data_IF_378564538794
#
_entry.id   IF_378564538794
#
_cell.length_a   1.000
_cell.length_b   1.000
_cell.length_c   1.000
_cell.angle_alpha   90.00
_cell.angle_beta   90.00
_cell.angle_gamma   90.00
#
_symmetry.space_group_name_H-M   'P 1'
#
loop_
_entity.id
_entity.type
_entity.pdbx_description
1 polymer ?
#
# COMPACT_ATOMS: atom_id res chain seq x y z
N UNK A 1 -6.87 26.22 -19.43
CA UNK A 1 -5.81 25.58 -18.83
C UNK A 1 -5.18 24.05 -19.60
N UNK A 2 -4.55 24.03 -19.62
CA UNK A 2 -3.94 23.54 -21.08
C UNK A 2 -3.94 22.41 -19.75
N UNK A 3 -4.67 20.52 -20.23
CA UNK A 3 -4.34 20.21 -19.83
C UNK A 3 -3.10 18.91 -19.97
N UNK A 4 -1.99 18.71 -19.26
CA UNK A 4 -0.63 18.10 -19.82
C UNK A 4 -1.21 17.12 -20.49
N UNK A 5 -0.15 16.54 -21.54
CA UNK A 5 -0.31 15.19 -22.21
C UNK A 5 -0.68 14.03 -21.39
N UNK A 6 -1.35 13.28 -21.85
CA UNK A 6 -1.85 11.66 -21.00
C UNK A 6 -0.73 11.23 -20.90
N UNK A 7 0.50 10.92 -21.80
CA UNK A 7 1.91 10.26 -21.75
C UNK A 7 3.12 11.13 -20.29
N UNK A 8 2.63 12.48 -20.44
CA UNK A 8 3.04 12.63 -19.08
C UNK A 8 2.75 12.41 -17.73
N UNK A 9 1.63 12.11 -17.38
CA UNK A 9 1.20 11.82 -16.49
C UNK A 9 1.16 10.18 -16.06
N UNK A 10 1.45 9.26 -17.41
CA UNK A 10 1.82 8.08 -17.51
C UNK A 10 2.93 7.60 -16.71
N UNK A 11 4.17 8.34 -17.20
CA UNK A 11 5.36 8.44 -16.69
C UNK A 11 5.78 8.46 -15.92
N UNK A 12 4.70 9.79 -15.05
CA UNK A 12 5.18 10.18 -13.21
C UNK A 12 4.43 9.31 -12.91
N UNK A 13 3.27 8.75 -12.78
CA UNK A 13 3.15 7.44 -12.62
C UNK A 13 3.84 6.09 -12.51
N UNK A 14 4.45 5.78 -13.50
CA UNK A 14 5.31 4.27 -13.68
C UNK A 14 6.54 5.01 -12.90
N UNK A 15 6.97 6.27 -12.91
CA UNK A 15 8.56 6.38 -11.49
C UNK A 15 8.26 6.40 -10.27
N UNK A 16 6.93 7.01 -9.35
CA UNK A 16 6.33 6.50 -8.55
C UNK A 16 6.30 5.27 -8.42
N UNK A 17 5.42 4.14 -9.13
CA UNK A 17 5.54 3.14 -8.83
C UNK A 17 6.95 2.31 -8.73
N UNK A 18 7.78 2.63 -10.05
CA UNK A 18 9.29 2.27 -9.63
C UNK A 18 9.91 2.39 -8.20
N UNK A 19 9.53 3.58 -7.61
CA UNK A 19 9.70 4.55 -6.56
C UNK A 19 9.61 3.13 -5.21
N UNK A 20 7.89 2.88 -5.26
CA UNK A 20 7.87 2.34 -4.62
C UNK A 20 7.73 1.05 -4.60
N UNK A 21 8.12 0.42 -5.31
CA UNK A 21 8.22 -1.21 -5.44
C UNK A 21 9.72 -1.31 -5.19
N UNK A 22 11.06 -0.44 -5.30
CA UNK A 22 11.94 -0.13 -4.37
C UNK A 22 12.21 -0.24 -3.16
N UNK A 23 11.41 0.78 -3.28
CA UNK A 23 11.12 1.15 -1.62
C UNK A 23 10.63 -0.05 -0.70
N UNK A 24 9.60 -0.86 -1.82
CA UNK A 24 8.90 -2.22 -0.63
C UNK A 24 9.52 -3.26 -0.73
N UNK A 25 10.81 -3.20 -2.06
CA UNK A 25 11.70 -4.39 -1.51
C UNK A 25 12.79 -3.96 -0.84
N UNK A 26 13.04 -3.18 -0.83
CA UNK A 26 14.12 -2.66 0.27
C UNK A 26 13.72 -3.02 1.46
N UNK A 27 12.51 -2.55 2.27
CA UNK A 27 11.80 -2.93 3.61
C UNK A 27 11.76 -4.80 3.38
N UNK A 28 11.16 -5.33 2.53
CA UNK A 28 10.98 -6.46 2.74
C UNK A 28 12.79 -7.29 2.99
N UNK A 29 13.19 -6.96 1.92
CA UNK A 29 14.54 -7.28 2.43
C UNK A 29 15.52 -7.16 3.86
N UNK A 30 15.31 -6.07 4.08
CA UNK A 30 16.25 -5.86 5.31
C UNK A 30 15.24 -5.45 6.80
N UNK A 31 13.88 -5.70 6.47
CA UNK A 31 13.14 -6.49 7.50
C UNK A 31 13.84 -7.22 8.63
N UNK A 32 14.19 -7.06 9.67
CA UNK A 32 14.47 -8.70 10.99
C UNK A 32 13.56 -9.46 10.80
N UNK A 33 13.96 -10.61 10.48
CA UNK A 33 12.62 -12.27 10.69
C UNK A 33 12.24 -11.81 12.08
N UNK A 34 11.12 -11.87 12.45
CA UNK A 34 10.43 -11.68 14.04
C UNK A 34 10.37 -10.49 14.02
N UNK A 35 10.65 -8.81 13.41
CA UNK A 35 10.57 -7.51 13.79
C UNK A 35 9.26 -7.44 14.42
N UNK A 36 8.82 -6.47 15.38
CA UNK A 36 7.41 -6.26 15.34
C UNK A 36 7.10 -5.50 14.66
N UNK A 37 5.98 -5.22 14.30
CA UNK A 37 5.29 -3.96 13.84
C UNK A 37 6.00 -2.36 14.25
N UNK A 38 5.98 -2.02 14.94
CA UNK A 38 6.86 -0.48 15.83
C UNK A 38 8.04 -0.76 14.97
N UNK A 39 9.20 -1.69 14.84
CA UNK A 39 10.67 -1.66 14.56
C UNK A 39 10.18 -1.69 12.93
N UNK A 40 9.49 -2.06 12.34
CA UNK A 40 9.05 -2.58 10.66
C UNK A 40 8.86 -0.69 10.59
N UNK A 41 7.86 -0.04 11.29
CA UNK A 41 7.65 1.60 11.15
C UNK A 41 8.87 2.06 11.22
N UNK A 42 9.57 2.02 11.71
CA UNK A 42 10.87 2.84 12.27
C UNK A 42 12.11 3.37 10.70
N UNK A 43 11.62 1.60 9.56
CA UNK A 43 12.52 1.87 8.62
C UNK A 43 12.39 2.84 7.59
N UNK A 44 13.61 3.38 7.21
CA UNK A 44 13.57 4.46 6.32
C UNK A 44 12.40 4.25 5.05
N UNK A 45 13.16 3.02 4.46
CA UNK A 45 11.97 3.18 3.31
C UNK A 45 10.71 3.24 3.21
N UNK A 46 10.23 1.89 4.61
CA UNK A 46 8.57 2.37 5.25
C UNK A 46 7.90 3.94 5.06
N UNK A 47 8.87 4.83 5.35
CA UNK A 47 8.89 5.87 5.85
C UNK A 47 8.56 7.08 4.92
N UNK A 48 9.42 6.55 3.92
CA UNK A 48 9.12 6.77 2.45
C UNK A 48 7.96 6.78 1.47
N UNK A 49 7.41 5.45 1.86
CA UNK A 49 6.34 4.84 1.21
C UNK A 49 4.98 5.65 1.47
N UNK A 50 4.97 5.92 3.42
CA UNK A 50 4.36 6.93 4.14
C UNK A 50 4.26 8.36 3.29
N UNK A 51 5.48 8.53 2.58
CA UNK A 51 5.85 10.09 2.17
C UNK A 51 4.92 10.39 1.10
N UNK A 52 4.87 9.40 0.32
CA UNK A 52 4.51 9.44 -0.85
C UNK A 52 2.93 9.20 -1.23
N UNK A 53 1.94 9.20 0.01
CA UNK A 53 0.68 9.38 0.15
C UNK A 53 -0.26 8.86 -0.89
N UNK A 54 -1.33 8.88 -1.27
CA UNK A 54 -2.31 8.37 -1.74
C UNK A 54 -1.96 7.68 -3.06
N UNK A 55 -1.30 7.94 -3.97
CA UNK A 55 -0.65 7.11 -4.98
C UNK A 55 -0.35 6.04 -4.65
N UNK A 56 0.30 5.79 -3.48
CA UNK A 56 1.16 4.52 -2.89
C UNK A 56 -0.03 3.57 -1.97
N UNK A 57 -1.22 3.92 -1.81
CA UNK A 57 -1.98 3.13 -1.77
C UNK A 57 -2.71 2.24 -2.35
N UNK A 58 -2.69 2.11 -3.53
CA UNK A 58 -3.25 0.79 -4.36
C UNK A 58 -2.27 -0.18 -4.69
N UNK A 59 -1.26 0.74 -5.02
CA UNK A 59 0.26 -0.54 -4.46
C UNK A 59 0.40 -1.30 -3.31
N UNK A 60 0.09 -0.71 -2.19
CA UNK A 60 0.10 -1.44 -0.87
C UNK A 60 -1.00 -1.78 -0.95
N UNK A 61 -2.04 -1.97 -1.02
CA UNK A 61 -3.05 -3.11 -1.37
C UNK A 61 -2.63 -4.06 -2.16
N UNK A 62 -2.36 -3.75 -3.37
CA UNK A 62 -1.98 -5.14 -3.80
C UNK A 62 -1.11 -5.83 -3.18
N UNK A 63 0.19 -5.09 -2.31
CA UNK A 63 0.93 -6.14 -1.81
C UNK A 63 0.52 -6.71 -0.59
N UNK A 64 -0.86 -6.28 -0.15
CA UNK A 64 -1.05 -6.79 0.97
C UNK A 64 -2.58 -7.79 0.49
N UNK A 65 -2.72 -7.73 -0.90
CA UNK A 65 -3.72 -8.92 -1.49
C UNK A 65 -2.86 -10.26 -1.71
N UNK A 66 -1.26 -9.73 -2.08
CA UNK A 66 -0.34 -10.61 -2.56
C UNK A 66 0.37 -11.28 -0.61
N UNK A 67 0.42 -10.72 -0.11
CA UNK A 67 1.41 -11.08 1.27
C UNK A 67 0.60 -10.55 2.02
N UNK A 68 -0.45 -10.76 3.03
CA UNK A 68 -0.75 -10.12 3.83
C UNK A 68 0.01 -9.82 5.00
N UNK A 69 0.75 -8.77 4.56
CA UNK A 69 2.57 -8.35 5.72
C UNK A 69 1.68 -7.14 6.60
N UNK A 70 2.06 -6.24 7.41
CA UNK A 70 2.04 -5.23 8.27
C UNK A 70 2.23 -3.69 7.44
N UNK A 71 1.61 -3.78 6.21
CA UNK A 71 1.20 -2.16 5.74
C UNK A 71 0.02 -2.03 6.12
N UNK A 72 -0.79 -2.08 6.92
CA UNK A 72 -1.89 -2.04 7.59
C UNK A 72 -1.67 -0.42 8.14
N UNK A 73 -0.43 -0.06 9.12
CA UNK A 73 -0.08 0.74 9.32
C UNK A 73 0.06 2.12 8.28
N UNK A 74 0.79 1.81 7.46
CA UNK A 74 1.08 3.03 6.27
C UNK A 74 -0.11 3.05 5.51
N UNK A 75 -0.95 2.17 5.17
CA UNK A 75 -2.47 2.71 4.86
C UNK A 75 -3.24 3.63 5.62
N UNK A 76 -3.50 2.73 7.29
CA UNK A 76 -4.25 3.70 8.12
C UNK A 76 -3.19 5.12 8.26
N UNK A 77 -1.70 5.92 8.02
CA UNK A 77 -1.32 6.89 7.93
C UNK A 77 -1.13 7.40 6.78
N UNK A 78 -1.76 6.65 5.48
CA UNK A 78 -1.56 7.84 4.43
C UNK A 78 -3.41 7.95 4.32
N UNK A 79 -4.07 7.12 4.29
CA UNK A 79 -5.81 7.25 4.12
C UNK A 79 -5.96 8.08 5.14
N UNK A 80 -6.03 8.02 7.07
CA UNK A 80 -6.44 8.13 7.70
C UNK A 80 -7.85 6.98 8.19
N UNK A 81 -7.98 6.11 7.14
CA UNK A 81 -9.15 5.24 7.15
C UNK A 81 -8.86 3.85 8.07
N UNK A 82 -10.10 3.32 8.74
CA UNK A 82 -9.51 2.30 9.64
C UNK A 82 -10.97 1.37 9.33
N UNK A 83 -10.93 0.84 8.56
CA UNK A 83 -12.09 -0.24 7.86
C UNK A 83 -11.83 -1.48 8.89
N UNK A 84 -10.82 -1.78 9.47
CA UNK A 84 -10.79 -2.67 10.10
C UNK A 84 -11.48 -2.84 11.31
N UNK A 85 -12.54 -3.87 11.48
CA UNK A 85 -13.25 -3.49 12.97
C UNK A 85 -12.50 -4.21 14.24
N UNK A 86 -12.74 -3.93 15.53
CA UNK A 86 -12.13 -4.21 16.47
C UNK A 86 -12.11 -5.46 16.65
N UNK A 87 -12.76 -6.48 16.26
CA UNK A 87 -12.91 -7.74 16.43
C UNK A 87 -12.09 -8.63 15.74
N UNK A 88 -11.82 -7.90 14.64
CA UNK A 88 -11.28 -8.82 13.37
C UNK A 88 -9.17 -8.34 13.75
N UNK A 89 -8.91 -7.06 14.68
CA UNK A 89 -7.48 -6.52 14.83
C UNK A 89 -6.54 -7.82 15.88
N UNK A 90 -5.58 -8.26 14.93
CA UNK A 90 -4.86 -9.13 15.07
C UNK A 90 -5.18 -10.07 13.93
N UNK A 91 -6.29 -10.48 13.38
CA UNK A 91 -6.35 -11.60 12.50
C UNK A 91 -6.13 -10.98 11.13
N UNK A 92 -4.93 -11.24 10.82
CA UNK A 92 -3.92 -10.72 9.62
C UNK A 92 -4.65 -10.89 8.69
N UNK A 93 -5.27 -11.99 8.41
CA UNK A 93 -6.10 -12.37 6.96
C UNK A 93 -7.82 -11.71 7.02
N UNK A 94 -8.43 -11.62 8.10
CA UNK A 94 -9.26 -10.52 7.93
C UNK A 94 -9.32 -8.92 8.23
N UNK A 95 -7.98 -8.09 8.33
CA UNK A 95 -7.65 -7.17 8.68
C UNK A 95 -6.98 -6.87 6.99
N UNK A 96 -6.98 -8.15 6.08
CA UNK A 96 -6.02 -7.72 4.72
C UNK A 96 -7.43 -7.77 4.22
N UNK A 97 -8.26 -8.44 4.39
CA UNK A 97 -9.94 -8.22 3.82
C UNK A 97 -10.50 -7.45 3.47
N UNK A 98 -10.36 -6.56 4.71
CA UNK A 98 -11.40 -5.54 5.57
C UNK A 98 -10.37 -4.26 4.43
N UNK A 99 -9.00 -4.37 4.12
CA UNK A 99 -8.42 -3.18 3.98
C UNK A 99 -8.41 -3.09 1.85
N UNK A 100 -9.11 -4.78 1.46
CA UNK A 100 -9.06 -4.67 0.31
C UNK A 100 -10.74 -4.51 -0.18
N UNK A 101 -10.99 -4.59 0.60
CA UNK A 101 -12.93 -4.39 0.52
C UNK A 101 -13.19 -2.95 0.57
N UNK A 102 -12.37 -2.05 1.63
CA UNK A 102 -12.42 -0.70 1.74
C UNK A 102 -11.88 0.26 0.59
N UNK A 103 -10.41 -0.64 -0.20
CA UNK A 103 -9.96 -0.69 -1.42
C UNK A 103 -10.96 -0.11 -3.09
N UNK A 104 -11.28 -1.39 -2.71
CA UNK A 104 -12.86 -1.59 -4.08
C UNK A 104 -13.49 -0.51 -3.79
N UNK A 105 -13.85 -0.68 -2.38
CA UNK A 105 -15.64 0.73 -2.18
C UNK A 105 -14.89 2.14 -2.52
N UNK A 106 -13.61 2.50 -2.55
CA UNK A 106 -13.28 3.57 -2.38
C UNK A 106 -12.67 3.89 -3.99
N UNK A 107 -12.69 3.58 -5.30
CA UNK A 107 -12.21 3.31 -6.28
C UNK A 107 -11.10 3.31 -6.58
N UNK A 108 -10.27 2.48 -5.44
CA UNK A 108 -8.81 1.89 -5.63
C UNK A 108 -8.40 0.79 -6.59
N UNK A 109 -9.74 0.21 -7.01
CA UNK A 109 -10.08 -0.76 -8.02
C UNK A 109 -8.79 -1.46 -8.25
N UNK A 110 -8.82 -2.41 -7.45
CA UNK A 110 -7.59 -4.05 -7.58
C UNK A 110 -7.87 -4.23 -8.68
N UNK A 111 -7.03 -3.89 -9.71
CA UNK A 111 -7.40 -4.03 -11.34
C UNK A 111 -6.29 -5.95 -11.45
N UNK A 112 -6.83 -6.17 -10.67
CA UNK A 112 -6.69 -8.17 -11.54
C UNK A 112 -6.54 -7.42 -12.33
N UNK A 113 -6.13 -7.96 -13.85
CA UNK A 113 -6.36 -8.02 -15.09
C UNK A 113 -6.65 -9.15 -15.36
N UNK A 114 -8.27 -9.24 -15.48
CA UNK A 114 -9.32 -10.27 -16.16
C UNK A 114 -10.10 -9.97 -16.59
N UNK A 115 -9.30 -9.80 -17.88
CA UNK A 115 -10.41 -9.71 -19.20
C UNK A 115 -10.97 -10.98 -19.39
N UNK A 116 -12.17 -11.02 -18.99
CA UNK A 116 -12.84 -11.58 -19.90
C UNK A 116 -14.31 -11.32 -20.71
#
# INVERSE_FOLDING_TARGET
MAQPPIAAQARASEELRDRFERLADEWERDRPRGADVAQMTQHPAYRRIIDMGEPAVPWLLQRLAEKPNHWFVALNAITGARPVPPESRGRIKEMAQAWLDWGRQNGYGLTGNDVD
#
